data_IF_192515546392
#
_entry.id   IF_192515546392
#
_cell.length_a   1.000
_cell.length_b   1.000
_cell.length_c   1.000
_cell.angle_alpha   90.00
_cell.angle_beta   90.00
_cell.angle_gamma   90.00
#
_symmetry.space_group_name_H-M   'P 1'
#
loop_
_entity.id
_entity.type
_entity.pdbx_description
1 polymer ?
#
# COMPACT_ATOMS: atom_id res chain seq x y z
N UNK A 1 0.47 12.37 -26.31
CA UNK A 1 0.26 11.11 -26.02
C UNK A 1 0.73 11.43 -24.36
N UNK A 2 1.89 11.98 -24.12
CA UNK A 2 1.88 12.17 -22.60
C UNK A 2 0.84 12.28 -21.93
N UNK A 3 -0.38 13.38 -22.38
CA UNK A 3 -1.42 13.75 -22.16
C UNK A 3 -2.18 12.27 -21.45
N UNK A 4 -2.67 11.44 -21.79
CA UNK A 4 -3.85 10.92 -21.87
C UNK A 4 -2.95 9.53 -20.57
N UNK A 5 -1.56 9.44 -20.86
CA UNK A 5 -0.90 8.75 -19.20
C UNK A 5 -1.22 9.22 -18.15
N UNK A 6 -1.33 10.42 -17.84
CA UNK A 6 -1.57 11.66 -17.10
C UNK A 6 -2.95 11.32 -16.23
N UNK A 7 -4.08 11.32 -17.58
CA UNK A 7 -5.39 11.01 -17.00
C UNK A 7 -5.75 9.62 -16.68
N UNK A 8 -4.89 8.14 -17.15
CA UNK A 8 -5.14 7.51 -16.69
C UNK A 8 -4.46 7.16 -15.09
N UNK A 9 -3.21 7.73 -14.60
CA UNK A 9 -2.37 7.94 -13.61
C UNK A 9 -3.39 8.27 -12.55
N UNK A 10 -3.94 9.42 -12.86
CA UNK A 10 -5.13 10.13 -12.01
C UNK A 10 -6.55 9.09 -11.80
N UNK A 11 -6.68 8.83 -12.43
CA UNK A 11 -7.92 7.74 -11.69
C UNK A 11 -7.39 6.45 -11.45
N UNK A 12 -6.56 5.69 -11.21
CA UNK A 12 -5.53 4.48 -11.32
C UNK A 12 -4.95 4.99 -9.57
N UNK A 13 -4.53 6.14 -9.26
CA UNK A 13 -3.75 6.66 -7.91
C UNK A 13 -4.62 6.05 -7.09
N UNK A 14 -5.91 6.68 -6.93
CA UNK A 14 -7.48 6.51 -5.87
C UNK A 14 -7.23 5.64 -5.43
N UNK A 15 -7.71 4.29 -6.62
CA UNK A 15 -8.00 2.44 -6.49
C UNK A 15 -6.92 2.12 -5.65
N UNK A 16 -5.37 2.55 -5.90
CA UNK A 16 -4.36 1.87 -5.56
C UNK A 16 -4.07 2.31 -3.76
N UNK A 17 -4.84 3.95 -4.11
CA UNK A 17 -4.73 3.52 -2.29
C UNK A 17 -5.85 3.15 -1.49
N UNK A 18 -7.35 3.19 -2.27
CA UNK A 18 -7.92 2.24 -1.49
C UNK A 18 -8.28 1.15 -1.73
N UNK A 19 -7.34 0.26 -2.53
CA UNK A 19 -6.78 -0.80 -2.01
C UNK A 19 -5.97 -1.35 -0.87
N UNK A 20 -4.98 -0.30 -0.72
CA UNK A 20 -3.71 -0.47 0.42
C UNK A 20 -4.80 -0.16 1.60
N UNK A 21 -5.47 0.77 1.85
CA UNK A 21 -5.80 1.06 3.02
C UNK A 21 -7.50 -0.22 3.65
N UNK A 22 -7.92 -1.04 2.54
CA UNK A 22 -8.64 -2.07 2.55
C UNK A 22 -7.41 -3.19 3.24
N UNK A 23 -6.47 -3.34 2.54
CA UNK A 23 -5.15 -4.28 2.84
C UNK A 23 -4.79 -3.81 4.73
N UNK A 24 -4.73 -2.81 4.82
CA UNK A 24 -4.09 -2.42 6.14
C UNK A 24 -5.49 -2.74 7.19
N UNK A 25 -6.74 -2.47 6.99
CA UNK A 25 -7.38 -2.62 7.59
C UNK A 25 -7.79 -3.77 8.12
N UNK A 26 -7.71 -4.66 6.87
CA UNK A 26 -8.12 -6.59 6.55
C UNK A 26 -7.01 -6.58 7.51
N UNK A 27 -5.60 -6.40 7.69
CA UNK A 27 -4.47 -6.57 8.20
C UNK A 27 -4.42 -6.80 9.69
N UNK A 28 -5.15 -5.52 9.97
CA UNK A 28 -5.86 -5.36 11.53
C UNK A 28 -6.53 -6.53 11.50
N UNK A 29 -7.27 -6.60 11.22
CA UNK A 29 -8.72 -7.64 11.64
C UNK A 29 -8.24 -8.84 11.67
N UNK A 30 -7.40 -9.43 10.43
CA UNK A 30 -6.96 -10.88 10.63
C UNK A 30 -6.02 -11.17 11.77
N UNK A 31 -5.30 -10.14 11.98
CA UNK A 31 -4.51 -10.39 13.59
C UNK A 31 -5.29 -9.86 14.82
N UNK A 32 -6.20 -9.82 14.67
CA UNK A 32 -7.24 -9.92 15.44
C UNK A 32 -8.21 -11.33 15.90
N UNK A 33 -8.16 -11.40 14.64
CA UNK A 33 -9.42 -13.10 14.35
C UNK A 33 -7.80 -14.43 14.64
N UNK A 34 -6.83 -13.66 14.68
CA UNK A 34 -5.91 -15.04 15.28
C UNK A 34 -5.81 -14.87 16.07
N UNK A 35 -6.00 -13.79 17.32
CA UNK A 35 -6.14 -13.90 18.99
C UNK A 35 -7.32 -14.32 19.40
N UNK A 36 -8.76 -14.63 18.40
CA UNK A 36 -9.73 -15.38 18.82
C UNK A 36 -10.81 -13.75 19.21
N UNK A 37 -10.21 -13.00 19.20
CA UNK A 37 -11.41 -12.06 19.02
C UNK A 37 -12.08 -11.81 18.13
N UNK A 38 -13.21 -11.90 18.93
CA UNK A 38 -14.62 -11.38 18.10
C UNK A 38 -14.30 -10.18 17.36
N UNK A 39 -14.37 -10.51 15.72
CA UNK A 39 -14.35 -9.47 15.28
C UNK A 39 -16.06 -8.24 14.32
N UNK A 40 -15.94 -7.37 14.35
CA UNK A 40 -16.87 -6.72 14.11
C UNK A 40 -17.39 -6.84 12.80
N UNK A 41 -18.43 -6.19 12.12
CA UNK A 41 -19.61 -6.81 10.89
C UNK A 41 -18.24 -5.60 9.66
N UNK A 42 -17.81 -4.36 10.38
CA UNK A 42 -16.84 -4.31 9.60
C UNK A 42 -15.53 -4.64 9.04
N UNK A 43 -15.00 -5.23 10.22
CA UNK A 43 -13.68 -6.29 10.29
C UNK A 43 -13.61 -7.12 9.76
N UNK A 44 -15.29 -7.71 9.71
CA UNK A 44 -15.24 -9.30 8.64
C UNK A 44 -15.31 -8.23 7.29
N UNK A 45 -16.23 -7.44 7.36
CA UNK A 45 -16.41 -7.09 5.56
C UNK A 45 -15.14 -6.94 5.04
N UNK A 46 -14.43 -6.05 5.52
CA UNK A 46 -12.87 -4.77 4.93
C UNK A 46 -12.17 -6.80 4.95
N UNK A 47 -11.99 -7.52 5.48
CA UNK A 47 -11.21 -9.22 5.42
C UNK A 47 -11.89 -10.04 4.13
N UNK A 48 -12.83 -9.84 4.57
CA UNK A 48 -13.76 -10.35 3.09
C UNK A 48 -13.56 -9.91 1.95
N UNK A 49 -13.47 -8.15 1.56
CA UNK A 49 -13.20 -7.45 0.67
C UNK A 49 -12.18 -7.76 0.16
N UNK A 50 -10.73 -8.06 1.38
CA UNK A 50 -9.32 -7.81 1.07
C UNK A 50 -9.17 -9.11 0.27
N UNK A 51 -9.75 -10.35 0.72
CA UNK A 51 -9.73 -11.64 0.23
C UNK A 51 -9.96 -12.10 -1.30
N UNK A 52 -11.11 -11.42 -1.53
CA UNK A 52 -11.54 -11.44 -3.05
C UNK A 52 -10.55 -10.31 -3.57
N UNK A 53 -10.20 -9.48 -3.41
CA UNK A 53 -9.42 -9.11 -4.08
C UNK A 53 -8.15 -9.48 -5.45
N UNK A 54 -8.15 -9.26 -6.07
CA UNK A 54 -7.36 -10.07 -6.85
C UNK A 54 -5.40 -9.90 -6.85
N UNK A 55 -5.00 -11.06 -6.70
CA UNK A 55 -3.60 -10.62 -6.46
C UNK A 55 -2.88 -9.86 -6.92
N UNK A 56 -2.86 -9.32 -8.40
CA UNK A 56 -2.17 -8.37 -8.84
C UNK A 56 -2.79 -6.73 -8.36
N UNK A 57 -4.14 -6.62 -7.92
CA UNK A 57 -4.53 -5.32 -7.28
C UNK A 57 -3.78 -5.04 -5.55
N UNK A 58 -3.88 -6.54 -5.03
CA UNK A 58 -3.02 -6.70 -3.80
C UNK A 58 -1.68 -6.60 -3.97
N UNK A 59 -0.91 -7.28 -5.39
CA UNK A 59 0.54 -7.15 -5.62
C UNK A 59 1.03 -4.99 -6.03
N UNK A 60 -0.26 -4.34 -6.71
CA UNK A 60 0.14 -2.91 -7.06
C UNK A 60 0.34 -2.22 -5.49
N UNK A 61 -1.04 -2.33 -5.08
CA UNK A 61 -1.51 -1.98 -3.57
C UNK A 61 -0.04 -1.62 -2.78
N UNK A 62 0.64 -3.45 -2.33
CA UNK A 62 1.71 -3.30 -1.59
C UNK A 62 3.34 -2.91 -2.09
N UNK A 63 3.31 -3.08 -3.65
CA UNK A 63 4.38 -3.12 -4.32
C UNK A 63 4.47 -1.46 -4.80
N UNK A 64 3.72 -0.86 -5.03
CA UNK A 64 3.44 1.20 -5.13
C UNK A 64 4.13 1.60 -3.80
N UNK A 65 3.32 1.45 -2.98
CA UNK A 65 3.55 1.69 -1.56
C UNK A 65 4.94 1.82 -0.75
N UNK A 66 5.46 0.37 -1.61
CA UNK A 66 7.07 -0.22 -0.57
C UNK A 66 8.16 0.57 -1.60
N UNK A 67 7.76 0.45 -2.48
CA UNK A 67 8.45 1.71 -3.52
C UNK A 67 8.92 2.87 -3.52
N UNK A 68 7.54 3.69 -3.15
CA UNK A 68 7.46 4.80 -2.94
C UNK A 68 8.28 5.25 -1.01
N UNK A 69 7.83 4.40 -0.13
CA UNK A 69 8.31 4.39 1.27
C UNK A 69 9.82 3.94 0.97
N UNK A 70 10.42 2.97 0.27
CA UNK A 70 11.57 2.65 0.48
C UNK A 70 12.53 3.18 -0.52
N UNK A 71 12.23 3.72 -1.64
CA UNK A 71 12.81 4.44 -2.82
C UNK A 71 13.15 6.06 -2.00
N UNK A 72 12.06 6.53 -1.62
CA UNK A 72 12.26 7.99 -0.67
C UNK A 72 13.63 7.57 -0.01
N UNK A 73 13.45 6.97 1.48
CA UNK A 73 14.02 6.79 2.33
C UNK A 73 15.47 6.39 1.91
N UNK A 74 15.59 5.45 1.16
CA UNK A 74 16.96 5.11 0.19
C UNK A 74 17.54 6.88 -0.83
N UNK A 75 16.73 7.11 -1.12
CA UNK A 75 17.32 8.69 -1.71
C UNK A 75 17.66 9.46 -0.77
N UNK A 76 16.94 9.44 0.15
CA UNK A 76 17.24 10.29 1.48
C UNK A 76 18.55 10.40 2.19
N UNK A 77 18.53 8.99 2.42
CA UNK A 77 19.90 8.63 3.15
C UNK A 77 21.07 8.65 1.88
N UNK A 78 20.95 8.66 0.80
CA UNK A 78 22.14 8.68 -0.01
C UNK A 78 22.33 9.92 -0.49
N UNK A 79 21.47 11.01 -0.14
CA UNK A 79 21.64 12.25 0.31
C UNK A 79 22.33 12.52 1.48
N UNK A 80 22.34 12.29 2.46
CA UNK A 80 23.01 12.20 3.95
C UNK A 80 24.39 11.86 3.94
N UNK A 81 24.36 10.52 3.32
CA UNK A 81 25.32 9.68 3.76
C UNK A 81 26.24 9.74 2.64
N UNK A 82 26.04 9.98 1.19
CA UNK A 82 27.20 10.90 0.03
C UNK A 82 27.85 11.89 -0.02
N UNK A 83 26.90 13.35 1.44
CA UNK A 83 27.40 14.06 1.49
C UNK A 83 28.24 14.05 2.89
N UNK A 84 28.56 13.40 3.78
CA UNK A 84 29.22 13.18 4.50
C UNK A 84 30.97 12.11 4.01
N UNK A 85 30.79 11.56 2.70
CA UNK A 85 32.09 10.75 2.04
C UNK A 85 32.81 12.13 1.65
N UNK A 86 32.91 13.27 1.78
CA UNK A 86 33.66 14.39 1.21
C UNK A 86 34.34 15.28 2.41
N UNK A 87 34.83 13.55 3.43
CA UNK A 87 35.37 13.97 4.39
C UNK A 87 36.71 13.45 3.96
#
# INVERSE_FOLDING_TARGET
MADLASESAADEAPEIFDDLYLGLRAGGALRKQRRGEPLTRDEQEALGRWQRLSVGRKALALGAFAIGTFGLGFSLGGLIFGRWRKA
#
